data_IF_479126947652
#
_entry.id   IF_479126947652
#
_cell.length_a   1.000
_cell.length_b   1.000
_cell.length_c   1.000
_cell.angle_alpha   90.00
_cell.angle_beta   90.00
_cell.angle_gamma   90.00
#
_symmetry.space_group_name_H-M   'P 1'
#
loop_
_entity.id
_entity.type
_entity.pdbx_description
1 polymer ?
#
# COMPACT_ATOMS: atom_id res chain seq x y z
N UNK A 1 -10.83 -8.97 24.30
CA UNK A 1 -9.66 -8.26 23.43
C UNK A 1 -9.46 -7.86 22.29
N UNK A 2 -8.47 -7.70 22.00
CA UNK A 2 -8.20 -7.29 21.08
C UNK A 2 -7.54 -6.93 19.90
N UNK A 3 -8.07 -6.71 18.66
CA UNK A 3 -7.90 -7.36 17.44
C UNK A 3 -6.39 -7.14 17.40
N UNK A 4 -5.64 -8.13 16.59
CA UNK A 4 -4.02 -8.13 15.81
C UNK A 4 -4.09 -7.39 14.67
N UNK A 5 -5.04 -6.88 14.08
CA UNK A 5 -5.04 -5.95 12.95
C UNK A 5 -3.99 -4.87 13.06
N UNK A 6 -2.90 -4.88 12.93
CA UNK A 6 -2.25 -3.59 12.94
C UNK A 6 -3.44 -2.38 12.26
N UNK A 7 -3.71 -2.25 10.98
CA UNK A 7 -4.93 -1.09 10.77
C UNK A 7 -5.57 -0.81 11.46
N UNK A 8 -6.55 -1.35 12.35
CA UNK A 8 -7.21 -1.73 13.46
C UNK A 8 -7.12 -0.24 14.63
N UNK A 9 -5.16 -0.57 14.85
CA UNK A 9 -4.79 0.80 15.92
C UNK A 9 -4.65 1.82 15.12
N UNK A 10 -4.25 1.89 14.03
CA UNK A 10 -3.59 2.95 12.90
C UNK A 10 -4.39 4.26 13.42
N UNK A 11 -4.39 5.06 13.66
CA UNK A 11 -4.93 6.73 13.84
C UNK A 11 -4.54 7.57 12.47
N UNK A 12 -3.63 7.13 11.94
CA UNK A 12 -2.82 7.69 10.69
C UNK A 12 -4.49 7.20 9.32
N UNK A 13 -3.90 8.41 8.40
CA UNK A 13 -4.49 7.44 7.21
C UNK A 13 -3.98 6.20 6.71
N UNK A 14 -4.52 5.62 5.23
CA UNK A 14 -4.14 4.67 5.05
C UNK A 14 -4.27 4.65 3.41
N UNK A 15 -3.21 4.51 2.53
CA UNK A 15 -3.42 4.56 1.32
C UNK A 15 -3.29 3.43 0.61
N UNK A 16 -3.84 2.90 -0.30
CA UNK A 16 -3.75 1.81 -1.16
C UNK A 16 -3.24 1.96 -2.51
N UNK A 17 -2.38 0.95 -2.65
CA UNK A 17 -1.25 1.28 -4.34
C UNK A 17 -1.33 -0.29 -4.17
N UNK A 18 -1.54 -0.15 -6.21
CA UNK A 18 -1.67 -0.96 -6.18
C UNK A 18 -1.09 -1.45 -7.72
N UNK A 19 -0.49 -2.75 -8.33
CA UNK A 19 0.43 -2.53 -9.26
C UNK A 19 -0.26 -3.87 -9.77
N UNK A 20 -0.40 -3.71 -11.47
CA UNK A 20 -1.14 -4.85 -12.30
C UNK A 20 -0.19 -5.26 -13.27
N UNK A 21 -0.07 -6.51 -13.86
CA UNK A 21 0.38 -7.45 -14.71
C UNK A 21 0.29 -6.08 -15.96
N UNK A 22 -0.85 -5.11 -16.29
CA UNK A 22 -0.79 -4.47 -17.40
C UNK A 22 -0.32 -3.14 -17.25
N UNK A 23 0.25 -3.24 -16.12
CA UNK A 23 0.56 -1.58 -15.67
C UNK A 23 2.35 -1.81 -16.44
N UNK A 24 2.81 -0.32 -16.89
CA UNK A 24 4.15 -0.42 -17.20
C UNK A 24 5.11 -1.09 -16.37
N UNK A 25 5.17 -0.91 -15.21
CA UNK A 25 5.93 -1.52 -14.36
C UNK A 25 5.39 -2.18 -13.57
N UNK A 26 5.35 -3.70 -13.13
CA UNK A 26 4.77 -4.26 -12.79
C UNK A 26 5.70 -4.99 -11.93
N UNK A 27 5.82 -3.89 -10.28
CA UNK A 27 6.24 -4.68 -9.50
C UNK A 27 6.02 -4.34 -7.92
N UNK A 28 5.90 -4.37 -6.81
CA UNK A 28 5.74 -4.31 -5.43
C UNK A 28 6.24 -2.99 -5.44
N UNK A 29 7.05 -2.75 -5.78
CA UNK A 29 7.87 -1.35 -5.56
C UNK A 29 6.49 -0.25 -6.40
N UNK A 30 6.32 -0.28 -7.87
CA UNK A 30 5.46 -0.15 -8.17
C UNK A 30 4.10 0.41 -6.94
N UNK A 31 3.39 -0.75 -6.83
CA UNK A 31 2.41 -0.40 -5.95
C UNK A 31 2.76 -0.05 -4.44
N UNK A 32 4.02 0.13 -3.78
CA UNK A 32 4.38 1.21 -2.98
C UNK A 32 4.01 2.69 -3.38
N UNK A 33 4.90 2.74 -4.44
CA UNK A 33 5.06 4.17 -5.45
C UNK A 33 3.74 4.58 -5.38
N UNK A 34 2.87 4.28 -6.06
CA UNK A 34 1.08 4.41 -5.71
C UNK A 34 0.46 4.56 -4.93
N UNK A 35 0.82 3.86 -3.92
CA UNK A 35 0.12 4.66 -2.28
C UNK A 35 0.71 6.05 -1.79
N UNK A 36 2.44 6.12 -2.27
CA UNK A 36 3.34 7.12 -1.73
C UNK A 36 2.39 8.27 -2.50
N UNK A 37 2.16 8.14 -3.90
CA UNK A 37 1.76 9.67 -4.55
C UNK A 37 0.28 9.94 -4.06
N UNK A 38 -0.82 8.89 -3.67
CA UNK A 38 -1.90 9.31 -3.10
C UNK A 38 -1.77 10.04 -2.17
N UNK A 39 -0.62 9.50 -1.00
CA UNK A 39 -0.51 10.36 0.37
C UNK A 39 -0.07 11.77 -0.34
N UNK A 40 0.97 12.05 -1.01
CA UNK A 40 1.37 13.23 -1.50
C UNK A 40 0.41 14.08 -1.69
N UNK A 41 -0.54 13.32 -2.13
CA UNK A 41 -1.82 14.15 -3.30
C UNK A 41 -2.07 14.95 -1.91
N UNK A 42 -2.53 14.44 -1.18
CA UNK A 42 -3.20 14.48 0.24
C UNK A 42 -2.24 15.69 1.45
N UNK A 43 -1.22 15.68 0.92
CA UNK A 43 -0.55 16.77 1.13
C UNK A 43 0.22 16.00 3.04
N UNK A 44 0.08 14.15 2.78
CA UNK A 44 0.90 13.66 3.75
C UNK A 44 2.54 13.60 3.78
N UNK A 45 3.33 13.80 4.71
CA UNK A 45 4.50 13.48 4.48
C UNK A 45 4.98 12.17 5.81
N UNK A 46 6.56 11.77 5.44
CA UNK A 46 7.01 10.62 6.24
C UNK A 46 6.86 10.88 7.59
N UNK A 47 7.13 9.72 7.90
CA UNK A 47 7.68 8.45 7.55
C UNK A 47 6.12 7.95 7.47
N UNK A 48 6.30 6.90 6.10
CA UNK A 48 5.28 5.83 6.10
C UNK A 48 5.74 4.81 6.61
N UNK A 49 4.40 3.95 6.70
CA UNK A 49 4.80 2.64 7.19
C UNK A 49 3.90 1.58 6.18
N UNK A 50 4.41 0.71 6.29
CA UNK A 50 3.51 -0.29 5.20
C UNK A 50 3.42 -1.19 6.13
N UNK A 51 1.49 -1.29 5.80
CA UNK A 51 0.82 -2.22 6.90
C UNK A 51 0.49 -3.26 6.82
N UNK A 52 0.21 -3.50 5.39
CA UNK A 52 -0.04 -5.23 4.61
C UNK A 52 0.44 -4.99 3.17
N UNK A 53 0.62 -6.10 2.94
CA UNK A 53 1.08 -6.60 1.38
C UNK A 53 0.18 -7.69 1.02
N UNK A 54 -0.55 -7.67 -0.28
CA UNK A 54 -1.05 -8.62 -0.61
C UNK A 54 -0.71 -8.99 -2.06
N UNK A 55 -0.99 -9.95 -2.55
CA UNK A 55 -0.15 -10.35 -3.76
C UNK A 55 -1.48 -11.46 -5.00
N UNK A 56 -2.23 -11.00 -5.53
CA UNK A 56 -2.68 -11.89 -6.38
C UNK A 56 -2.55 -12.62 -7.68
N UNK A 57 -3.18 -13.40 -7.97
CA UNK A 57 -2.31 -14.36 -9.23
C UNK A 57 -2.17 -15.77 -9.08
N UNK A 58 -1.39 -16.58 -10.00
CA UNK A 58 -1.34 -18.13 -9.44
C UNK A 58 -0.26 -18.06 -11.09
N UNK A 59 0.92 -18.05 -10.55
CA UNK A 59 1.83 -18.24 -11.88
C UNK A 59 1.58 -17.96 -13.29
N UNK A 60 1.68 -16.82 -13.48
CA UNK A 60 2.71 -15.42 -12.78
C UNK A 60 1.76 -15.01 -12.04
N UNK A 61 2.39 -14.10 -11.39
CA UNK A 61 1.23 -13.14 -10.31
C UNK A 61 0.87 -12.54 -11.45
N UNK A 62 -0.64 -11.40 -11.01
CA UNK A 62 -1.15 -10.78 -11.73
C UNK A 62 -1.37 -9.37 -11.13
N UNK A 63 -1.22 -9.23 -9.99
CA UNK A 63 -1.25 -7.89 -9.15
C UNK A 63 -0.59 -7.97 -7.91
N UNK A 64 0.13 -6.57 -7.02
CA UNK A 64 0.49 -6.74 -6.00
C UNK A 64 -0.58 -5.53 -5.58
N UNK A 65 -0.63 -5.63 -4.09
CA UNK A 65 -1.76 -4.59 -3.48
C UNK A 65 -0.77 -4.56 -2.45
N UNK A 66 -0.66 -2.83 -1.84
CA UNK A 66 0.24 -2.17 -0.64
C UNK A 66 -0.71 -1.14 0.26
N UNK A 67 -1.43 -1.66 1.32
CA UNK A 67 -1.46 -0.56 2.25
C UNK A 67 -0.43 -0.05 2.56
N UNK A 68 -0.48 1.40 3.22
CA UNK A 68 0.54 2.31 3.49
C UNK A 68 0.32 3.03 4.62
N UNK A 69 0.54 3.24 5.44
CA UNK A 69 -0.01 4.34 6.43
C UNK A 69 1.12 5.34 7.02
N UNK A 70 0.15 6.71 6.68
CA UNK A 70 1.34 7.64 7.01
C UNK A 70 0.86 8.20 8.76
N UNK A 71 1.97 8.90 9.22
CA UNK A 71 2.21 9.19 10.19
C UNK A 71 2.03 10.42 10.59
N UNK A 72 1.79 10.91 9.33
CA UNK A 72 2.11 12.59 9.94
C UNK A 72 0.27 13.50 9.79
#
# INVERSE_FOLDING_TARGET
>A
MQSADPTADYRGKIYVGRSTKDDDEFSLEAAVKDAYEQAKADSKSGPFRVMEIWFDGDNPLSEYKVAVGSSG
#
